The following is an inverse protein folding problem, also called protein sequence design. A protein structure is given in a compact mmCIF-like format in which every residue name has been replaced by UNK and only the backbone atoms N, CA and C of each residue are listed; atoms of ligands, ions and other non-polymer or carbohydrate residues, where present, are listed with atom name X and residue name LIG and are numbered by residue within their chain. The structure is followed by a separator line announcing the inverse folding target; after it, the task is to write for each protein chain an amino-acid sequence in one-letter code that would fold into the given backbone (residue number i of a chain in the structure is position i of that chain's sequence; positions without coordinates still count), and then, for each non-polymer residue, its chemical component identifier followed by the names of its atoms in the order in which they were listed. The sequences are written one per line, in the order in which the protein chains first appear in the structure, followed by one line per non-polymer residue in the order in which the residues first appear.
data_IF_648994181770
#
_entry.id   IF_648994181770
#
_cell.length_a   1.000
_cell.length_b   1.000
_cell.length_c   1.000
_cell.angle_alpha   90.00
_cell.angle_beta   90.00
_cell.angle_gamma   90.00
#
_symmetry.space_group_name_H-M   'P 1'
#
loop_
_entity.id
_entity.type
_entity.pdbx_description
1 polymer ?
#
# COMPACT_ATOMS: atom_id res chain seq x y z
N UNK A 1 11.70 -23.27 -28.66
CA UNK A 1 11.00 -23.17 -27.34
C UNK A 1 11.42 -21.71 -27.26
N UNK A 2 10.27 -21.11 -27.96
CA UNK A 2 10.21 -19.76 -28.18
C UNK A 2 9.06 -18.97 -27.69
N UNK A 3 8.17 -19.51 -26.78
CA UNK A 3 6.71 -19.28 -26.52
C UNK A 3 6.65 -18.61 -25.64
N UNK A 4 7.79 -18.34 -24.71
CA UNK A 4 7.33 -17.73 -23.38
C UNK A 4 7.76 -15.90 -22.95
N UNK A 5 8.26 -15.62 -24.47
CA UNK A 5 9.11 -14.19 -24.36
C UNK A 5 7.73 -13.36 -25.23
N UNK A 6 7.27 -14.22 -25.97
CA UNK A 6 5.91 -13.46 -27.09
C UNK A 6 4.81 -13.22 -25.88
N UNK A 7 4.14 -14.17 -24.73
CA UNK A 7 3.49 -14.55 -24.48
C UNK A 7 3.28 -13.18 -23.27
N UNK A 8 4.68 -12.87 -22.61
CA UNK A 8 5.34 -11.45 -21.46
C UNK A 8 4.64 -10.55 -22.88
N UNK A 9 4.95 -10.12 -23.76
CA UNK A 9 5.18 -9.37 -24.86
C UNK A 9 3.79 -8.83 -25.01
N UNK A 10 2.82 -10.05 -25.00
CA UNK A 10 1.29 -9.75 -24.98
C UNK A 10 0.47 -9.15 -23.43
N UNK A 11 0.99 -9.56 -22.66
CA UNK A 11 0.79 -9.50 -21.19
C UNK A 11 0.92 -8.61 -20.75
N UNK A 12 2.28 -7.95 -20.89
CA UNK A 12 2.37 -6.54 -20.15
C UNK A 12 2.06 -5.46 -20.40
N UNK A 13 1.42 -5.56 -21.75
CA UNK A 13 0.60 -4.28 -21.78
C UNK A 13 -0.92 -3.80 -20.93
N UNK A 14 -1.42 -5.46 -21.17
CA UNK A 14 -2.95 -5.92 -20.15
C UNK A 14 -2.35 -5.87 -18.88
N UNK A 15 -1.58 -5.70 -18.26
CA UNK A 15 -0.92 -5.76 -17.05
C UNK A 15 -1.17 -4.06 -16.65
N UNK A 16 -0.40 -3.40 -17.74
CA UNK A 16 0.11 -1.91 -17.20
C UNK A 16 -0.80 -1.24 -17.69
N UNK A 17 -1.87 -1.37 -18.58
CA UNK A 17 -3.13 -0.25 -18.42
C UNK A 17 -4.11 -0.87 -17.20
N UNK A 18 -4.06 -2.23 -16.78
CA UNK A 18 -4.97 -2.30 -15.45
C UNK A 18 -4.13 -1.44 -14.13
N UNK A 19 -3.41 -1.88 -13.96
CA UNK A 19 -2.15 -1.07 -12.94
C UNK A 19 -1.11 -1.11 -13.35
N UNK A 20 -1.58 1.23 -13.57
CA UNK A 20 -0.61 1.78 -14.39
C UNK A 20 -0.11 2.61 -13.47
N UNK A 21 -0.19 2.23 -11.94
CA UNK A 21 0.83 2.67 -10.81
C UNK A 21 1.81 1.72 -10.41
N UNK A 22 1.44 0.56 -11.16
CA UNK A 22 2.92 -0.42 -11.23
C UNK A 22 4.08 -0.56 -12.13
N UNK A 23 5.19 -0.44 -11.91
CA UNK A 23 6.40 -0.16 -12.56
C UNK A 23 6.78 -1.38 -13.72
N UNK A 24 6.77 -0.54 -14.79
CA UNK A 24 7.06 -1.84 -16.33
C UNK A 24 8.01 -3.15 -15.78
N UNK A 25 9.18 -2.50 -14.76
CA UNK A 25 10.44 -4.11 -14.42
C UNK A 25 9.52 -4.59 -13.41
N UNK A 26 8.62 -4.09 -13.15
CA UNK A 26 8.23 -5.40 -11.62
C UNK A 26 7.41 -5.97 -11.67
N UNK A 27 5.99 -5.56 -13.03
CA UNK A 27 5.44 -6.46 -13.72
C UNK A 27 5.99 -7.54 -14.55
N UNK A 28 7.60 -7.32 -15.40
CA UNK A 28 8.26 -7.86 -15.62
C UNK A 28 8.62 -8.83 -15.06
N UNK A 29 9.21 -8.78 -13.96
CA UNK A 29 9.95 -9.64 -12.79
C UNK A 29 8.76 -10.64 -12.29
N UNK A 30 7.04 -9.77 -12.09
CA UNK A 30 6.05 -10.87 -11.93
C UNK A 30 5.63 -11.93 -13.07
N UNK A 31 5.69 -11.55 -14.38
CA UNK A 31 5.38 -12.61 -15.41
C UNK A 31 6.75 -13.58 -15.67
N UNK A 32 8.12 -13.09 -15.12
CA UNK A 32 8.90 -14.21 -15.14
C UNK A 32 8.95 -15.15 -13.96
N UNK A 33 8.64 -14.60 -12.39
CA UNK A 33 8.23 -15.18 -11.48
C UNK A 33 7.32 -16.29 -11.40
N UNK A 34 6.04 -15.77 -12.14
CA UNK A 34 5.40 -16.48 -12.43
C UNK A 34 4.70 -17.33 -13.82
N UNK A 35 5.80 -17.44 -14.42
CA UNK A 35 5.94 -18.06 -15.63
C UNK A 35 4.80 -18.08 -16.93
N UNK A 36 4.65 -16.38 -17.03
CA UNK A 36 3.26 -15.54 -17.47
C UNK A 36 1.59 -16.09 -16.86
N UNK A 37 2.01 -16.60 -15.99
CA UNK A 37 1.03 -16.96 -15.35
C UNK A 37 -0.15 -15.61 -14.36
N UNK A 38 -1.05 -14.87 -15.36
CA UNK A 38 -1.37 -13.60 -15.38
C UNK A 38 -2.63 -13.36 -14.48
N UNK A 39 -3.65 -14.51 -14.07
CA UNK A 39 -4.42 -14.00 -13.42
C UNK A 39 -3.77 -14.67 -11.85
N UNK A 40 -2.53 -15.21 -11.48
CA UNK A 40 -1.69 -15.35 -9.66
C UNK A 40 -1.13 -13.63 -9.99
N UNK A 41 -0.56 -13.17 -10.92
CA UNK A 41 0.11 -11.75 -11.15
C UNK A 41 -1.02 -10.68 -10.91
N UNK A 42 -2.65 -10.65 -11.65
CA UNK A 42 -3.65 -10.20 -11.56
C UNK A 42 -3.81 -10.29 -9.75
N UNK A 43 -4.50 -10.69 -8.84
CA UNK A 43 -4.60 -11.30 -7.89
C UNK A 43 -3.60 -10.87 -6.79
N UNK A 44 -2.62 -10.61 -6.92
CA UNK A 44 -1.30 -10.44 -6.49
C UNK A 44 -0.99 -8.65 -6.70
N UNK A 45 -1.34 -8.28 -7.95
CA UNK A 45 -1.45 -6.61 -7.67
C UNK A 45 -2.51 -6.13 -6.81
N UNK A 46 -3.84 -6.59 -7.31
CA UNK A 46 -5.12 -6.64 -6.35
C UNK A 46 -5.08 -6.42 -4.78
N UNK A 47 -4.27 -7.80 -4.79
CA UNK A 47 -3.94 -7.77 -3.05
C UNK A 47 -3.34 -6.77 -2.48
N UNK A 48 -2.13 -6.47 -3.58
CA UNK A 48 -0.83 -4.84 -2.85
C UNK A 48 -2.13 -3.69 -2.69
N UNK A 49 -2.94 -3.20 -4.45
CA UNK A 49 -4.09 -2.35 -4.50
C UNK A 49 -4.36 -1.80 -2.37
N UNK A 50 -5.23 -2.97 -2.87
CA UNK A 50 -6.15 -3.59 -1.81
C UNK A 50 -6.11 -2.74 -0.17
N UNK A 51 -4.19 -3.19 0.01
CA UNK A 51 -3.82 -2.86 1.25
C UNK A 51 -3.02 -1.62 1.22
N UNK A 52 -2.58 -1.16 0.31
CA UNK A 52 -2.11 0.14 -0.14
C UNK A 52 -3.39 1.14 -0.12
N UNK A 53 -4.46 0.72 -0.29
CA UNK A 53 -5.98 1.94 -0.41
C UNK A 53 -6.17 1.99 1.10
N UNK A 54 -5.73 0.58 1.85
CA UNK A 54 -6.41 0.54 3.30
C UNK A 54 -5.61 1.66 3.85
N UNK A 55 -4.41 1.63 4.03
CA UNK A 55 -3.35 1.91 4.36
C UNK A 55 -3.55 3.70 4.51
N UNK A 56 -3.83 4.11 3.46
CA UNK A 56 -4.01 5.59 3.33
C UNK A 56 -5.26 5.61 3.72
N UNK A 57 -6.18 4.84 3.60
CA UNK A 57 -7.73 5.31 4.49
C UNK A 57 -7.39 5.42 5.91
N UNK A 58 -6.55 4.49 6.65
CA UNK A 58 -6.11 4.74 7.82
C UNK A 58 -5.31 5.85 7.96
N UNK A 59 -4.37 6.23 6.97
CA UNK A 59 -3.51 7.60 7.72
C UNK A 59 -4.81 8.85 7.59
N UNK A 60 -5.61 8.99 6.82
CA UNK A 60 -6.62 10.01 5.87
C UNK A 60 -7.09 9.96 7.60
N UNK A 61 -7.67 8.72 7.90
CA UNK A 61 -8.80 8.56 9.29
C UNK A 61 -7.75 8.98 10.51
N UNK A 62 -6.70 8.43 10.94
CA UNK A 62 -5.70 8.69 11.86
C UNK A 62 -5.46 10.79 11.74
N UNK A 63 -5.42 10.52 11.11
CA UNK A 63 -5.00 12.86 10.56
C UNK A 63 -5.97 13.38 10.77
N UNK A 64 -7.12 13.13 10.12
CA UNK A 64 -8.89 13.66 10.86
C UNK A 64 -8.80 13.51 12.21
N UNK A 65 -8.56 12.30 12.67
CA UNK A 65 -8.81 12.32 14.37
C UNK A 65 -7.64 13.10 15.13
N UNK A 66 -6.60 13.19 14.87
CA UNK A 66 -5.34 14.00 15.50
C UNK A 66 -5.56 15.51 14.80
N UNK A 67 -5.94 15.93 14.03
CA UNK A 67 -6.43 17.30 13.75
C UNK A 67 -7.89 17.64 14.30
N UNK A 68 -8.66 16.91 14.74
CA UNK A 68 -9.83 17.01 15.55
C UNK A 68 -9.69 17.34 16.78
N UNK A 69 -8.70 16.43 17.43
CA UNK A 69 -8.23 16.42 18.80
C UNK A 69 -7.20 17.71 19.11
N UNK A 70 -6.62 18.07 18.11
CA UNK A 70 -5.84 19.70 18.10
C UNK A 70 -6.69 20.33 18.22
N UNK A 71 -7.75 20.72 17.35
CA UNK A 71 -8.56 21.68 17.57
C UNK A 71 -9.57 22.28 18.64
N UNK A 72 -9.74 20.63 19.50
CA UNK A 72 -11.16 20.48 20.20
C UNK A 72 -10.39 20.62 21.45
N UNK A 73 -9.17 20.84 21.96
CA UNK A 73 -8.52 20.48 23.29
C UNK A 73 -7.05 21.77 23.67
N UNK A 74 -8.13 23.23 23.64
CA UNK A 74 -7.46 23.91 24.14
C UNK A 74 -6.60 23.66 25.91
N UNK A 75 -5.88 23.32 26.32
CA UNK A 75 -5.78 23.56 27.45
C UNK A 75 -5.83 22.61 29.28
N UNK A 76 -6.68 22.06 28.63
CA UNK A 76 -7.70 20.95 30.35
C UNK A 76 -7.53 19.91 30.28
N UNK A 77 -7.22 18.46 29.27
CA UNK A 77 -6.67 17.52 29.79
C UNK A 77 -5.38 16.64 29.39
N UNK A 78 -4.68 17.48 29.66
CA UNK A 78 -3.09 16.91 29.50
C UNK A 78 -2.79 15.01 29.65
N UNK A 79 -3.47 14.51 30.46
CA UNK A 79 -3.54 12.92 30.27
C UNK A 79 -4.28 12.71 28.93
N UNK A 80 -5.19 12.84 28.42
CA UNK A 80 -5.67 12.57 27.19
C UNK A 80 -4.21 12.95 26.03
N UNK A 81 -4.09 13.86 25.74
CA UNK A 81 -3.23 14.43 25.02
C UNK A 81 -2.11 13.07 24.95
N UNK A 82 -1.34 13.13 26.24
CA UNK A 82 -0.06 12.14 26.49
C UNK A 82 -0.46 10.36 26.15
N UNK A 83 -1.74 10.05 26.32
CA UNK A 83 -2.08 8.39 26.14
C UNK A 83 -2.03 8.26 24.27
N UNK A 84 -2.74 9.56 24.27
CA UNK A 84 -2.71 9.73 22.66
C UNK A 84 -1.58 9.81 21.81
N UNK A 85 -0.42 10.74 22.31
CA UNK A 85 0.97 11.01 22.02
C UNK A 85 1.76 8.89 21.79
N UNK A 86 1.63 8.35 23.09
CA UNK A 86 2.06 7.42 23.54
C UNK A 86 1.66 6.19 22.51
N UNK A 87 0.40 6.18 21.98
CA UNK A 87 -0.55 5.62 20.72
C UNK A 87 -0.11 5.82 19.91
N UNK A 88 -0.03 6.66 19.02
CA UNK A 88 0.87 7.76 18.24
C UNK A 88 2.65 7.13 17.74
N UNK A 89 3.17 7.27 19.08
CA UNK A 89 4.99 6.57 19.52
C UNK A 89 4.99 5.49 18.66
N UNK A 90 3.75 4.63 19.59
CA UNK A 90 3.90 3.29 19.22
C UNK A 90 3.69 2.78 18.01
N UNK A 91 2.61 3.32 16.66
CA UNK A 91 2.08 3.43 15.59
C UNK A 91 3.39 3.76 15.09
N UNK A 92 4.73 4.27 15.04
CA UNK A 92 5.14 5.20 14.27
C UNK A 92 7.04 4.63 14.42
N UNK A 93 6.74 3.94 15.34
CA UNK A 93 7.81 2.83 15.74
C UNK A 93 8.12 1.25 14.89
N UNK A 94 6.32 1.20 15.01
CA UNK A 94 6.16 -0.42 14.06
C UNK A 94 6.11 -0.42 12.66
N UNK A 95 5.89 1.34 12.27
CA UNK A 95 6.45 1.18 11.12
C UNK A 95 7.82 1.93 10.41
N UNK A 96 8.74 2.06 11.11
CA UNK A 96 10.20 1.90 11.42
C UNK A 96 10.59 0.48 11.76
N UNK A 97 10.30 -0.42 11.87
CA UNK A 97 10.58 -1.71 12.78
C UNK A 97 10.13 -2.46 10.37
N UNK A 98 9.23 -2.36 10.39
CA UNK A 98 8.61 -2.91 9.15
C UNK A 98 9.30 -2.56 7.69
N UNK A 99 10.24 -1.93 7.43
CA UNK A 99 11.43 -1.61 6.20
C UNK A 99 12.43 -2.73 6.55
#
# INVERSE_FOLDING_TARGET
MATNQQEYDEQLPVLQERFPQESKDKIIRLLQRHNGNVDQIRARLVQREYRVNKWTTLETRFGAAVTTLQQELPSTQSMKRIRLLKIMERFSGDVEQAQ
#
